data_IF_200093071072
#
_entry.id   IF_200093071072
#
_cell.length_a   1.000
_cell.length_b   1.000
_cell.length_c   1.000
_cell.angle_alpha   90.00
_cell.angle_beta   90.00
_cell.angle_gamma   90.00
#
_symmetry.space_group_name_H-M   'P 1'
#
loop_
_entity.id
_entity.type
_entity.pdbx_description
1 polymer ?
#
# COMPACT_ATOMS: atom_id res chain seq x y z
N UNK A 1 2.77 -2.21 3.31
CA UNK A 1 1.63 -1.42 2.71
C UNK A 1 2.52 -0.33 1.86
N UNK A 2 1.60 0.01 1.04
CA UNK A 2 2.37 1.75 0.60
C UNK A 2 3.77 1.88 -0.01
N UNK A 3 4.64 0.80 -0.83
CA UNK A 3 5.99 0.87 -0.62
C UNK A 3 6.54 1.57 -1.15
N UNK A 4 7.11 2.70 -0.82
CA UNK A 4 7.98 3.54 -0.96
C UNK A 4 9.35 3.63 -1.94
N UNK A 5 9.42 2.34 -2.01
CA UNK A 5 10.12 1.99 -3.58
C UNK A 5 9.82 2.23 -4.93
N UNK A 6 11.08 2.19 -6.12
CA UNK A 6 10.76 2.74 -7.18
C UNK A 6 9.78 1.51 -7.70
N UNK A 7 9.39 1.27 -9.11
CA UNK A 7 8.30 0.61 -9.59
C UNK A 7 9.62 -0.61 -10.30
N UNK A 8 10.23 0.18 -10.58
CA UNK A 8 11.63 -0.83 -11.27
C UNK A 8 12.14 -1.43 -9.67
N UNK A 9 12.62 -1.23 -9.05
CA UNK A 9 13.64 -1.69 -7.85
C UNK A 9 12.46 -2.98 -7.31
N UNK A 10 10.72 -2.66 -6.94
CA UNK A 10 9.84 -3.51 -6.61
C UNK A 10 9.87 -5.19 -7.63
N UNK A 11 9.67 -4.40 -9.13
CA UNK A 11 9.74 -5.91 -9.84
C UNK A 11 10.89 -6.71 -9.82
N UNK A 12 12.24 -6.05 -10.03
CA UNK A 12 13.73 -6.56 -10.08
C UNK A 12 13.27 -7.32 -8.77
N UNK A 13 13.09 -6.90 -7.73
CA UNK A 13 13.23 -7.60 -6.57
C UNK A 13 12.48 -9.03 -6.32
N UNK A 14 11.33 -8.87 -6.91
CA UNK A 14 10.20 -9.42 -6.83
C UNK A 14 10.20 -10.48 -7.85
N UNK A 15 10.96 -10.34 -9.08
CA UNK A 15 10.73 -10.84 -10.51
C UNK A 15 10.87 -12.17 -10.49
N UNK A 16 11.64 -13.04 -8.99
CA UNK A 16 11.81 -14.38 -9.48
C UNK A 16 10.43 -15.47 -8.32
N UNK A 17 9.59 -14.81 -7.69
CA UNK A 17 8.29 -15.31 -7.09
C UNK A 17 7.44 -14.82 -8.04
N UNK A 18 7.30 -13.61 -8.72
CA UNK A 18 6.46 -13.50 -9.94
C UNK A 18 6.49 -13.90 -11.17
N UNK A 19 8.01 -14.44 -11.87
CA UNK A 19 7.90 -15.41 -13.22
C UNK A 19 7.44 -16.66 -13.04
N UNK A 20 7.65 -17.35 -12.47
CA UNK A 20 7.77 -19.30 -12.38
C UNK A 20 8.62 -19.87 -13.34
N UNK A 21 8.56 -21.17 -13.84
CA UNK A 21 8.96 -22.24 -12.55
C UNK A 21 10.58 -22.26 -11.99
N UNK A 22 10.45 -23.00 -10.96
CA UNK A 22 12.18 -23.19 -10.68
C UNK A 22 12.27 -22.30 -9.41
N UNK A 23 11.64 -21.13 -9.00
CA UNK A 23 11.97 -20.19 -8.14
C UNK A 23 11.24 -20.64 -7.05
N UNK A 24 11.73 -19.86 -5.86
CA UNK A 24 10.57 -19.97 -4.53
C UNK A 24 9.02 -19.74 -4.99
N UNK A 25 7.99 -20.64 -4.58
CA UNK A 25 6.75 -20.09 -4.82
C UNK A 25 6.15 -19.07 -3.81
N UNK A 26 5.21 -18.49 -4.41
CA UNK A 26 4.57 -17.75 -2.95
C UNK A 26 3.42 -18.53 -2.96
N UNK A 27 3.26 -18.59 -1.43
CA UNK A 27 2.03 -19.39 -0.71
C UNK A 27 0.75 -18.97 -1.45
N UNK A 28 0.70 -17.26 -1.85
CA UNK A 28 -0.71 -16.98 -2.53
C UNK A 28 -0.12 -15.68 -3.62
N UNK A 29 -0.72 -14.39 -3.01
CA UNK A 29 0.17 -13.15 -3.88
C UNK A 29 1.06 -12.12 -2.80
N UNK A 30 1.44 -11.54 -3.49
CA UNK A 30 1.92 -10.05 -2.74
C UNK A 30 0.59 -9.21 -2.97
N UNK A 31 0.41 -8.46 -1.84
CA UNK A 31 -0.72 -8.04 -1.18
C UNK A 31 -0.10 -6.56 -0.80
N UNK A 32 -0.14 -5.56 -1.97
CA UNK A 32 -0.32 -3.87 -1.94
C UNK A 32 -1.69 -3.20 -1.22
N UNK A 33 -1.16 -2.40 -0.04
CA UNK A 33 -2.23 -1.15 -0.15
C UNK A 33 -1.78 -0.15 0.23
N UNK A 34 -2.73 0.71 -1.03
CA UNK A 34 -2.14 2.25 -1.25
C UNK A 34 -3.15 2.69 -0.89
N UNK A 35 -2.87 4.25 -0.86
CA UNK A 35 -3.98 5.29 -1.23
C UNK A 35 -4.17 5.38 -2.65
N UNK A 36 -5.58 5.96 -2.99
CA UNK A 36 -5.95 6.10 -3.99
C UNK A 36 -5.56 8.09 -4.60
N UNK A 37 -5.59 7.95 -5.42
CA UNK A 37 -4.45 9.71 -5.97
C UNK A 37 -5.19 10.47 -5.28
N UNK A 38 -6.50 10.48 -4.77
CA UNK A 38 -7.57 12.01 -4.01
C UNK A 38 -6.58 11.76 -2.35
N UNK A 39 -6.40 10.74 -1.66
CA UNK A 39 -5.95 10.52 -0.90
C UNK A 39 -4.67 10.51 -0.58
N UNK A 40 -3.59 10.14 -1.49
CA UNK A 40 -2.66 10.27 -1.94
C UNK A 40 -1.96 11.88 -1.86
N UNK A 41 -3.00 12.77 -2.40
CA UNK A 41 -2.38 14.19 -2.44
C UNK A 41 -2.66 15.06 -1.36
N UNK A 42 -4.17 14.05 -0.64
CA UNK A 42 -4.28 14.93 1.02
C UNK A 42 -3.75 14.64 1.80
N UNK A 43 -2.79 13.20 1.74
CA UNK A 43 -2.03 12.74 3.26
C UNK A 43 -1.35 13.59 3.65
N UNK A 44 -0.90 13.56 5.00
CA UNK A 44 -0.26 14.91 5.99
C UNK A 44 0.54 13.51 6.62
N UNK A 45 1.66 13.98 6.71
CA UNK A 45 2.49 13.25 7.71
C UNK A 45 3.11 14.50 8.49
N UNK A 46 3.69 13.79 9.68
CA UNK A 46 5.02 14.54 10.59
C UNK A 46 3.90 15.33 11.28
N UNK A 47 4.63 16.30 12.56
CA UNK A 47 3.97 17.25 13.19
C UNK A 47 4.25 18.74 12.70
N UNK A 48 3.12 19.68 12.28
CA UNK A 48 2.95 20.70 11.42
C UNK A 48 3.66 21.30 12.35
N UNK A 49 4.95 21.64 12.41
CA UNK A 49 5.57 22.43 13.59
C UNK A 49 6.27 23.42 11.83
N UNK A 50 7.19 24.45 12.32
CA UNK A 50 7.70 25.83 11.08
C UNK A 50 8.64 24.95 10.55
N UNK A 51 9.09 24.02 10.40
CA UNK A 51 10.29 23.01 9.87
C UNK A 51 9.64 21.53 9.04
N UNK A 52 8.44 21.15 9.68
CA UNK A 52 8.24 19.82 9.17
C UNK A 52 7.87 19.51 7.78
N UNK A 53 7.89 18.94 6.87
CA UNK A 53 7.07 18.32 5.97
C UNK A 53 5.79 17.88 6.53
N UNK A 54 4.64 17.92 5.73
CA UNK A 54 3.44 18.17 6.01
C UNK A 54 2.02 17.31 4.54
N UNK A 55 3.03 16.44 4.22
CA UNK A 55 2.30 16.03 2.68
C UNK A 55 3.05 14.85 2.30
N UNK A 56 2.77 14.06 1.50
CA UNK A 56 2.42 12.90 1.51
C UNK A 56 4.13 12.05 1.41
N UNK A 57 4.24 11.40 2.16
CA UNK A 57 5.49 10.73 2.30
C UNK A 57 6.28 10.39 0.80
N UNK A 58 5.42 9.50 -0.31
CA UNK A 58 5.27 9.12 -1.29
C UNK A 58 5.38 10.54 -2.22
N UNK A 59 4.89 11.44 -2.25
CA UNK A 59 5.21 12.56 -3.28
C UNK A 59 6.67 12.82 -2.75
N UNK A 60 6.80 13.46 -1.28
CA UNK A 60 8.28 13.25 -0.78
C UNK A 60 9.44 12.62 -1.24
N UNK A 61 9.46 11.10 -1.44
CA UNK A 61 10.32 10.39 -2.07
C UNK A 61 9.94 10.72 -3.33
N UNK A 62 9.04 10.59 -4.33
CA UNK A 62 8.91 10.49 -5.56
C UNK A 62 9.67 11.77 -6.34
N UNK A 63 9.44 13.05 -5.46
CA UNK A 63 9.70 14.07 -6.20
C UNK A 63 11.48 14.78 -5.83
N UNK A 64 11.77 14.49 -4.69
CA UNK A 64 12.70 14.89 -3.64
C UNK A 64 14.32 13.69 -3.16
N UNK A 65 14.13 12.47 -3.40
CA UNK A 65 14.88 11.43 -2.63
C UNK A 65 15.13 10.52 -3.68
N UNK A 66 14.50 10.22 -4.66
CA UNK A 66 14.52 9.26 -6.26
C UNK A 66 15.77 10.42 -7.07
N UNK A 67 16.65 9.95 -7.55
CA UNK A 67 17.47 10.00 -8.04
C UNK A 67 16.75 11.16 -9.50
N UNK A 68 15.65 10.93 -9.65
CA UNK A 68 14.77 12.00 -10.70
C UNK A 68 14.03 12.34 -10.40
N UNK A 69 12.58 13.84 -10.55
CA UNK A 69 11.83 14.18 -9.43
C UNK A 69 10.17 12.95 -10.47
N UNK A 70 9.57 12.92 -9.35
CA UNK A 70 8.34 12.04 -9.59
C UNK A 70 8.77 10.65 -10.60
N UNK A 71 9.70 10.12 -10.09
CA UNK A 71 9.79 9.02 -10.02
C UNK A 71 8.99 8.27 -9.90
N UNK A 72 8.09 6.72 -10.89
CA UNK A 72 7.59 5.90 -10.46
C UNK A 72 7.93 5.07 -8.89
N UNK A 73 6.93 4.87 -8.37
CA UNK A 73 6.68 4.13 -6.83
C UNK A 73 5.48 3.34 -7.21
N UNK A 74 6.29 2.26 -6.39
CA UNK A 74 5.38 0.93 -6.44
C UNK A 74 4.08 1.24 -5.22
N UNK A 75 3.88 2.40 -4.58
CA UNK A 75 3.02 2.75 -3.59
C UNK A 75 2.02 3.63 -3.91
N UNK A 76 2.30 4.05 -5.26
CA UNK A 76 1.31 5.49 -5.92
C UNK A 76 0.12 4.82 -6.80
N UNK A 77 -0.90 5.29 -6.74
CA UNK A 77 -1.68 4.77 -7.55
C UNK A 77 -1.51 5.35 -9.21
N UNK A 78 -1.12 6.48 -9.18
CA UNK A 78 -0.54 7.68 -10.68
C UNK A 78 0.33 6.69 -11.13
N UNK A 79 1.61 5.74 -10.71
CA UNK A 79 2.08 5.24 -11.63
C UNK A 79 1.56 3.53 -11.80
N UNK A 80 0.33 3.29 -11.25
CA UNK A 80 0.08 2.12 -11.31
C UNK A 80 0.39 1.03 -12.83
N UNK A 81 0.54 1.19 -14.03
CA UNK A 81 0.79 1.53 -14.94
C UNK A 81 2.40 1.21 -15.48
N UNK A 82 3.37 1.66 -14.39
CA UNK A 82 4.47 1.56 -14.35
C UNK A 82 5.06 -0.06 -13.57
N UNK A 83 4.13 -0.84 -12.99
CA UNK A 83 4.01 -1.91 -12.28
C UNK A 83 3.65 -2.87 -13.36
N UNK A 84 5.19 -3.74 -13.71
CA UNK A 84 4.81 -4.91 -14.59
C UNK A 84 3.07 -6.01 -13.98
N UNK A 85 2.52 -5.50 -14.80
CA UNK A 85 1.66 -6.62 -14.19
C UNK A 85 1.59 -8.28 -14.05
N UNK A 86 0.93 -8.82 -13.10
CA UNK A 86 0.65 -9.79 -12.84
C UNK A 86 -0.07 -10.26 -11.72
N UNK A 87 -0.41 -11.81 -12.21
CA UNK A 87 -1.67 -12.56 -11.27
C UNK A 87 -0.97 -13.09 -9.93
N UNK A 88 -0.21 -12.91 -9.66
CA UNK A 88 0.65 -12.90 -8.62
C UNK A 88 0.95 -11.53 -7.48
N UNK A 89 0.57 -10.31 -8.11
CA UNK A 89 -0.18 -8.93 -7.65
C UNK A 89 -0.96 -8.65 -7.44
N UNK A 90 -1.64 -8.52 -6.46
CA UNK A 90 -2.94 -7.72 -6.13
C UNK A 90 -2.70 -6.27 -5.14
N UNK A 91 -3.14 -5.32 -5.83
CA UNK A 91 -3.02 -3.65 -5.41
C UNK A 91 -4.36 -3.42 -4.84
N UNK A 92 -4.77 -2.89 -3.43
CA UNK A 92 -6.18 -2.16 -2.83
C UNK A 92 -5.65 -1.15 -3.15
N UNK A 93 -6.25 -0.47 -3.48
CA UNK A 93 -6.69 1.06 -2.61
C UNK A 93 -8.03 1.73 -2.46
N UNK A 94 -7.32 2.29 -1.55
CA UNK A 94 -8.48 2.97 0.11
C UNK A 94 -8.76 3.48 -1.15
N UNK A 95 -10.47 3.47 -0.79
CA UNK A 95 -11.54 4.12 -2.21
C UNK A 95 -12.18 4.97 -1.59
N UNK A 96 -12.76 5.86 -2.27
CA UNK A 96 -13.64 6.84 -1.78
C UNK A 96 -15.15 5.97 -1.70
N UNK A 97 -16.09 5.51 -1.47
CA UNK A 97 -17.31 4.74 -1.06
C UNK A 97 -18.25 3.86 -1.64
N UNK A 98 -17.18 3.51 -2.94
CA UNK A 98 -17.87 2.78 -4.02
C UNK A 98 -16.85 1.88 -4.04
N UNK A 99 -16.07 1.14 -3.46
CA UNK A 99 -15.06 0.16 -3.68
C UNK A 99 -16.14 -1.38 -2.94
N UNK A 100 -17.18 -1.68 -3.54
CA UNK A 100 -17.96 -2.82 -3.10
C UNK A 100 -17.14 -3.81 -2.09
N UNK A 101 -16.21 -4.00 -2.39
CA UNK A 101 -15.16 -5.17 -1.36
C UNK A 101 -14.39 -4.14 -0.26
N UNK A 102 -14.56 -3.02 -0.13
CA UNK A 102 -14.03 -2.16 1.54
C UNK A 102 -12.69 -2.90 1.72
N UNK A 103 -11.86 -3.72 1.01
CA UNK A 103 -10.30 -4.34 0.93
C UNK A 103 -9.90 -3.47 2.40
N UNK A 104 -9.85 -2.05 2.40
CA UNK A 104 -8.84 -1.28 3.32
C UNK A 104 -9.64 0.03 3.03
N UNK A 105 -10.33 0.62 4.12
CA UNK A 105 -10.81 2.20 4.33
C UNK A 105 -9.62 3.38 4.97
N UNK A 106 -8.30 2.84 4.38
CA UNK A 106 -7.74 3.65 5.83
C UNK A 106 -7.23 5.16 4.60
N UNK A 107 -7.39 6.42 5.41
CA UNK A 107 -7.29 7.98 4.66
C UNK A 107 -5.79 8.28 4.66
N UNK A 108 -4.87 7.68 5.05
CA UNK A 108 -3.69 8.14 5.50
C UNK A 108 -2.44 7.12 5.43
N UNK A 109 -1.01 7.25 5.29
CA UNK A 109 -0.60 6.41 5.61
C UNK A 109 -0.06 5.69 6.71
N UNK A 110 -0.27 6.51 7.57
CA UNK A 110 -0.39 6.15 8.86
C UNK A 110 -1.58 5.39 9.87
N UNK A 111 -2.69 5.53 8.42
CA UNK A 111 -4.01 4.69 9.09
C UNK A 111 -3.94 3.36 8.84
N UNK A 112 -3.16 2.95 8.18
CA UNK A 112 -3.30 1.66 7.48
C UNK A 112 -3.48 0.56 8.67
N UNK A 113 -2.48 0.64 9.42
CA UNK A 113 -2.31 0.03 10.90
C UNK A 113 -3.72 -0.24 11.91
N UNK A 114 -3.99 1.13 12.07
CA UNK A 114 -5.47 1.67 12.79
C UNK A 114 -6.74 1.19 11.47
N UNK A 115 -6.93 0.95 10.43
CA UNK A 115 -7.73 0.48 9.84
C UNK A 115 -8.57 -1.19 10.07
N UNK A 116 -9.39 -1.20 10.17
CA UNK A 116 -9.79 -2.52 10.59
C UNK A 116 -10.33 -3.50 9.35
N UNK A 117 -10.75 -2.44 8.16
CA UNK A 117 -10.73 -3.23 6.83
C UNK A 117 -9.40 -3.93 6.75
N UNK A 118 -8.76 -2.93 6.64
CA UNK A 118 -7.29 -3.41 6.08
C UNK A 118 -6.53 -4.89 6.66
N UNK A 119 -6.75 -4.81 8.28
CA UNK A 119 -6.30 -5.90 9.22
C UNK A 119 -6.73 -6.39 8.60
N UNK A 120 -7.98 -6.95 8.62
CA UNK A 120 -9.29 -7.82 8.56
C UNK A 120 -8.82 -8.28 7.64
N UNK A 121 -8.64 -7.92 6.41
CA UNK A 121 -8.10 -8.48 4.83
C UNK A 121 -6.93 -9.27 4.90
N UNK A 122 -5.81 -8.33 5.92
CA UNK A 122 -4.36 -9.40 6.13
C UNK A 122 -4.78 -10.59 6.22
N UNK A 123 -5.56 -10.43 7.89
CA UNK A 123 -6.24 -11.68 8.67
C UNK A 123 -6.39 -13.06 7.98
N UNK A 124 -7.13 -12.58 7.11
CA UNK A 124 -8.38 -13.19 6.10
C UNK A 124 -7.07 -13.80 4.94
N UNK A 125 -6.11 -13.84 4.40
CA UNK A 125 -5.40 -13.60 3.48
C UNK A 125 -4.21 -14.74 4.20
N UNK A 126 -3.82 -14.56 5.75
CA UNK A 126 -3.16 -15.30 6.18
C UNK A 126 -3.93 -16.58 6.84
N UNK A 127 -5.11 -16.66 7.07
CA UNK A 127 -5.69 -17.60 7.56
C UNK A 127 -6.23 -18.39 6.41
N UNK A 128 -6.65 -17.93 5.31
CA UNK A 128 -7.24 -18.56 4.12
C UNK A 128 -8.86 -18.83 4.51
N UNK A 129 -9.00 -17.65 5.09
CA UNK A 129 -10.64 -17.73 5.42
C UNK A 129 -10.74 -16.58 7.06
N UNK A 130 -12.28 -15.75 6.52
CA UNK A 130 -12.12 -15.32 8.38
C UNK A 130 -12.07 -15.44 8.89
N UNK A 131 -11.40 -14.40 9.95
CA UNK A 131 -10.99 -14.84 11.50
C UNK A 131 -12.24 -14.68 12.20
N UNK A 132 -12.38 -15.37 12.81
CA UNK A 132 -13.30 -15.89 13.96
C UNK A 132 -13.45 -14.79 14.98
N UNK A 133 -12.14 -13.63 15.28
CA UNK A 133 -12.31 -12.23 15.46
C UNK A 133 -11.88 -11.41 15.20
N UNK A 134 -12.50 -10.59 14.03
CA UNK A 134 -11.65 -9.68 13.38
C UNK A 134 -11.21 -8.60 14.19
N UNK A 135 -10.66 -7.89 14.04
CA UNK A 135 -10.14 -6.62 14.85
C UNK A 135 -11.35 -5.67 14.91
N UNK A 136 -11.83 -4.80 16.19
CA UNK A 136 -12.48 -3.75 16.33
C UNK A 136 -11.63 -2.40 16.38
N UNK A 137 -12.29 -1.41 16.04
CA UNK A 137 -11.57 -0.20 16.38
C UNK A 137 -11.46 0.24 16.88
N UNK A 138 -11.85 -0.48 18.67
CA UNK A 138 -11.67 -0.19 19.97
C UNK A 138 -10.24 -0.45 19.83
N UNK A 139 -9.85 -1.83 19.45
CA UNK A 139 -8.12 -2.77 19.51
C UNK A 139 -7.47 -1.59 19.12
N UNK A 140 -7.67 -0.64 17.68
CA UNK A 140 -6.85 -0.27 16.98
C UNK A 140 -6.63 1.42 17.30
N UNK A 141 -6.90 1.89 18.16
CA UNK A 141 -6.36 3.15 19.07
C UNK A 141 -5.22 3.41 19.22
N UNK A 142 -4.03 3.00 18.16
CA UNK A 142 -2.03 3.47 18.15
C UNK A 142 -2.01 4.86 18.02
N UNK A 143 -1.39 5.83 18.45
CA UNK A 143 -0.03 6.53 18.20
C UNK A 143 -1.37 7.84 18.22
#
# INVERSE_FOLDING_TARGET
MAPACTAEFFQETYARYLAKPGGPALKDKIYLYNLDDERERNDVVGWGGPFGYSRSLLYLVSRAYEEKADTPLAGMQRFRDELRPSDKIRIDYSSSANDKLNLTRSTSHGGFDNDVATLTTIMTRILGKAPKKPPTSDELTGY
#
